data_IF_216700677327
#
_entry.id   IF_216700677327
#
_cell.length_a   1.000
_cell.length_b   1.000
_cell.length_c   1.000
_cell.angle_alpha   90.00
_cell.angle_beta   90.00
_cell.angle_gamma   90.00
#
_symmetry.space_group_name_H-M   'P 1'
#
loop_
_entity.id
_entity.type
_entity.pdbx_description
1 polymer ?
#
# COMPACT_ATOMS: atom_id res chain seq x y z
N UNK A 1 -37.50 -52.23 0.85
CA UNK A 1 -35.69 -51.68 0.81
C UNK A 1 -35.60 -50.50 1.00
N UNK A 2 -36.22 -50.03 2.64
CA UNK A 2 -36.13 -48.65 2.78
C UNK A 2 -35.88 -48.32 4.30
N UNK A 3 -34.56 -48.91 5.08
CA UNK A 3 -33.75 -48.70 6.23
C UNK A 3 -32.58 -48.84 6.52
N UNK A 4 -31.67 -48.03 5.91
CA UNK A 4 -30.34 -48.01 6.39
C UNK A 4 -29.57 -46.73 6.76
N UNK A 5 -30.08 -45.45 6.19
CA UNK A 5 -29.29 -44.13 6.14
C UNK A 5 -29.44 -43.09 7.52
N UNK A 6 -30.73 -43.41 8.64
CA UNK A 6 -30.75 -42.72 9.56
C UNK A 6 -30.01 -42.95 10.57
N UNK A 7 -29.11 -43.77 10.97
CA UNK A 7 -28.11 -44.39 11.79
C UNK A 7 -27.14 -44.40 12.05
N UNK A 8 -26.44 -43.72 10.67
CA UNK A 8 -24.93 -42.87 10.98
C UNK A 8 -24.94 -41.67 11.23
N UNK A 9 -26.17 -40.78 10.81
CA UNK A 9 -26.00 -39.94 11.13
C UNK A 9 -26.09 -39.16 12.40
N UNK A 10 -26.47 -39.84 14.02
CA UNK A 10 -26.84 -39.95 14.88
C UNK A 10 -25.53 -39.73 15.76
N UNK A 11 -24.89 -41.09 15.66
CA UNK A 11 -23.26 -41.41 16.19
C UNK A 11 -21.72 -39.94 16.17
N UNK A 12 -21.86 -39.68 14.69
CA UNK A 12 -21.19 -38.72 14.75
C UNK A 12 -21.09 -37.35 15.72
N UNK A 13 -22.69 -36.90 16.07
CA UNK A 13 -22.41 -35.89 17.12
C UNK A 13 -22.32 -36.00 18.28
N UNK A 14 -22.15 -36.60 18.97
CA UNK A 14 -22.12 -36.88 20.39
C UNK A 14 -20.56 -36.88 21.19
N UNK A 15 -19.38 -37.21 19.89
CA UNK A 15 -18.24 -37.55 20.34
C UNK A 15 -17.07 -36.09 19.73
N UNK A 16 -17.92 -35.38 19.52
CA UNK A 16 -17.09 -33.92 19.32
C UNK A 16 -17.71 -32.66 20.75
N UNK A 17 -17.74 -32.82 21.88
CA UNK A 17 -18.08 -32.33 23.30
C UNK A 17 -17.48 -31.81 23.87
N UNK A 18 -16.37 -33.23 23.88
CA UNK A 18 -15.60 -33.37 25.69
C UNK A 18 -14.14 -33.43 25.41
N UNK A 19 -13.64 -33.09 24.61
CA UNK A 19 -11.71 -32.67 24.80
C UNK A 19 -11.29 -31.32 24.24
N UNK A 20 -11.96 -30.37 24.26
CA UNK A 20 -11.81 -28.85 24.07
C UNK A 20 -11.53 -27.97 25.30
N UNK A 21 -11.53 -28.16 26.30
CA UNK A 21 -11.52 -27.09 27.58
C UNK A 21 -10.30 -27.10 28.36
N UNK A 22 -9.71 -27.96 28.16
CA UNK A 22 -8.38 -28.27 28.96
C UNK A 22 -6.84 -27.73 28.39
N UNK A 23 -7.34 -26.97 27.73
CA UNK A 23 -5.75 -26.77 26.85
C UNK A 23 -4.76 -25.45 26.83
N UNK A 24 -6.00 -24.77 26.50
CA UNK A 24 -6.23 -23.36 26.38
C UNK A 24 -5.49 -22.26 27.28
N UNK A 25 -5.65 -22.74 28.62
CA UNK A 25 -5.51 -22.18 30.02
C UNK A 25 -4.15 -22.09 30.26
N UNK A 26 -3.46 -23.45 29.66
CA UNK A 26 -1.87 -23.55 30.04
C UNK A 26 -0.97 -23.27 29.05
N UNK A 27 -0.85 -22.93 27.80
CA UNK A 27 -0.82 -22.36 27.17
C UNK A 27 -0.40 -21.16 26.90
N UNK A 28 -1.47 -20.27 27.79
CA UNK A 28 -1.66 -18.65 27.78
C UNK A 28 -0.57 -18.10 28.56
N UNK A 29 -0.21 -18.83 29.92
CA UNK A 29 0.63 -18.41 30.27
C UNK A 29 2.08 -18.70 30.21
N UNK A 30 2.68 -19.22 29.00
CA UNK A 30 4.08 -18.88 28.99
C UNK A 30 4.00 -18.54 28.02
N UNK A 31 3.17 -17.85 27.44
CA UNK A 31 3.46 -17.15 25.94
C UNK A 31 3.55 -15.92 26.67
N UNK A 32 4.72 -15.27 27.74
CA UNK A 32 4.74 -13.83 28.24
C UNK A 32 5.89 -13.70 28.66
N UNK A 33 6.36 -14.54 27.80
CA UNK A 33 8.43 -14.23 28.33
C UNK A 33 8.98 -15.23 27.14
N UNK A 34 9.33 -14.64 25.86
CA UNK A 34 10.19 -15.10 24.95
C UNK A 34 9.60 -14.45 23.37
N UNK A 35 9.20 -13.59 22.80
CA UNK A 35 8.51 -13.31 21.64
C UNK A 35 9.72 -11.81 21.33
N UNK A 36 10.69 -12.32 20.52
CA UNK A 36 11.71 -11.33 19.50
C UNK A 36 12.32 -12.73 19.12
N UNK A 37 12.05 -13.30 18.09
CA UNK A 37 12.88 -12.59 16.84
C UNK A 37 12.32 -12.04 15.39
N UNK A 38 12.81 -10.88 15.05
CA UNK A 38 13.79 -11.21 13.27
C UNK A 38 12.62 -11.13 12.54
N UNK A 39 11.18 -11.01 12.13
CA UNK A 39 10.67 -10.60 11.12
C UNK A 39 10.77 -8.73 10.45
N UNK A 40 11.79 -8.33 11.26
CA UNK A 40 11.59 -6.71 10.72
C UNK A 40 12.42 -6.31 9.45
N UNK A 41 12.74 -7.23 8.74
CA UNK A 41 13.42 -6.84 7.55
C UNK A 41 12.16 -7.04 6.50
N UNK A 42 11.61 -6.92 6.37
CA UNK A 42 10.55 -6.52 5.05
C UNK A 42 9.13 -5.59 5.26
N UNK A 43 9.21 -5.21 6.53
CA UNK A 43 8.21 -4.30 6.57
C UNK A 43 8.93 -2.91 7.01
N UNK A 44 10.01 -3.07 6.97
CA UNK A 44 10.98 -1.60 7.08
C UNK A 44 11.48 -1.36 5.91
N UNK A 45 11.39 -2.23 4.99
CA UNK A 45 11.86 -1.66 3.51
C UNK A 45 10.32 -1.57 2.51
N UNK A 46 9.12 -1.65 2.75
CA UNK A 46 8.28 -1.08 2.08
C UNK A 46 7.57 0.55 2.56
N UNK A 47 7.73 0.44 3.40
CA UNK A 47 7.52 1.84 4.16
C UNK A 47 8.23 3.08 3.78
N UNK A 48 9.60 2.31 3.68
CA UNK A 48 10.65 3.35 3.26
C UNK A 48 11.06 3.50 1.56
N UNK A 49 10.40 2.67 1.10
CA UNK A 49 10.81 2.19 -0.86
C UNK A 49 9.37 2.87 -1.17
N UNK A 50 8.12 2.85 -0.99
CA UNK A 50 7.54 3.33 -2.01
C UNK A 50 7.93 4.72 -2.47
N UNK A 51 8.75 5.69 -1.91
CA UNK A 51 8.93 6.57 -2.83
C UNK A 51 10.39 6.49 -2.58
N UNK A 52 11.03 5.65 -2.40
CA UNK A 52 12.71 5.63 -2.14
C UNK A 52 13.98 4.89 -3.24
N UNK A 53 12.67 3.66 -3.38
CA UNK A 53 13.74 2.50 -4.11
C UNK A 53 13.21 2.90 -5.35
N UNK A 54 12.24 3.58 -5.71
CA UNK A 54 11.83 3.62 -7.44
C UNK A 54 12.49 5.14 -8.05
N UNK A 55 12.85 5.99 -6.94
CA UNK A 55 14.14 7.11 -7.37
C UNK A 55 15.48 6.59 -6.98
N UNK A 56 16.01 5.64 -6.35
CA UNK A 56 16.88 5.24 -5.88
C UNK A 56 17.77 4.07 -6.67
N UNK A 57 16.61 2.77 -7.12
CA UNK A 57 17.24 1.99 -8.40
C UNK A 57 17.47 2.53 -9.29
N UNK A 58 16.19 3.36 -9.74
CA UNK A 58 16.12 4.44 -11.08
C UNK A 58 17.57 5.12 -11.63
N UNK A 59 18.67 5.45 -10.19
CA UNK A 59 19.82 6.31 -10.24
C UNK A 59 20.93 5.35 -10.17
N UNK A 60 20.88 4.32 -10.45
CA UNK A 60 21.89 3.51 -11.03
C UNK A 60 21.68 3.17 -12.73
N UNK A 61 20.70 3.04 -13.17
CA UNK A 61 20.46 2.66 -14.75
C UNK A 61 20.20 3.85 -15.34
N UNK A 62 21.31 4.08 -16.31
CA UNK A 62 20.86 5.18 -17.59
C UNK A 62 19.80 4.28 -17.98
N UNK A 63 18.80 4.74 -17.97
CA UNK A 63 17.37 4.82 -18.87
C UNK A 63 18.20 5.56 -20.06
N UNK A 64 17.37 4.71 -21.25
CA UNK A 64 17.48 5.60 -22.85
C UNK A 64 16.80 6.83 -22.53
N UNK A 65 17.34 8.11 -23.27
CA UNK A 65 16.06 9.11 -22.89
C UNK A 65 15.62 8.99 -24.79
N UNK A 66 13.89 8.69 -24.27
CA UNK A 66 13.16 8.97 -25.73
C UNK A 66 12.70 10.70 -25.82
N UNK A 67 13.49 10.98 -26.99
CA UNK A 67 12.71 12.46 -26.97
C UNK A 67 11.65 12.38 -27.31
N UNK A 68 11.40 14.10 -27.09
CA UNK A 68 10.03 14.70 -27.00
C UNK A 68 9.55 14.35 -28.97
N UNK A 69 10.21 14.45 -29.63
CA UNK A 69 10.11 14.36 -31.31
C UNK A 69 9.96 12.91 -31.39
N UNK A 70 10.34 12.18 -31.20
CA UNK A 70 10.18 10.01 -31.44
C UNK A 70 8.49 9.94 -30.66
N UNK A 71 7.96 9.10 -30.91
CA UNK A 71 7.10 8.50 -31.02
C UNK A 71 7.09 7.38 -29.92
N UNK A 72 7.09 6.78 -29.01
CA UNK A 72 7.08 6.03 -28.01
C UNK A 72 6.71 4.57 -28.05
N UNK A 73 5.50 4.51 -29.02
CA UNK A 73 4.98 3.46 -29.37
C UNK A 73 5.17 3.11 -30.46
N UNK A 74 6.15 3.55 -31.55
CA UNK A 74 6.46 3.13 -32.56
C UNK A 74 7.89 2.72 -32.33
N UNK A 75 8.89 3.35 -31.27
CA UNK A 75 10.19 2.75 -30.71
C UNK A 75 9.98 1.64 -30.16
N UNK A 76 9.09 1.52 -29.01
CA UNK A 76 8.81 0.33 -28.38
C UNK A 76 8.78 -0.83 -29.85
N UNK A 77 7.49 -0.94 -30.56
CA UNK A 77 7.06 -1.97 -31.24
C UNK A 77 8.31 -2.63 -32.20
N UNK A 78 9.15 -1.10 -32.27
CA UNK A 78 10.57 -1.64 -33.80
C UNK A 78 10.92 -2.10 -32.48
N UNK A 79 11.94 -2.03 -31.50
CA UNK A 79 12.53 -2.94 -30.63
C UNK A 79 11.86 -4.39 -30.09
N UNK A 80 10.46 -3.80 -30.11
CA UNK A 80 9.90 -5.64 -29.71
C UNK A 80 10.06 -6.28 -30.78
N UNK A 81 10.00 -5.56 -31.89
CA UNK A 81 9.64 -6.80 -33.37
C UNK A 81 11.34 -7.04 -33.97
N UNK A 82 12.73 -6.25 -33.34
CA UNK A 82 13.63 -6.46 -33.70
C UNK A 82 14.52 -7.31 -32.93
N UNK A 83 14.18 -7.57 -31.85
CA UNK A 83 14.40 -8.55 -30.84
C UNK A 83 15.16 -7.79 -29.61
N UNK A 84 15.17 -6.64 -29.89
CA UNK A 84 15.91 -6.14 -29.02
C UNK A 84 16.23 -4.97 -27.83
N UNK A 85 14.79 -4.96 -27.35
CA UNK A 85 14.08 -4.25 -26.55
C UNK A 85 14.24 -5.04 -24.87
N UNK A 86 15.01 -4.03 -24.50
CA UNK A 86 15.45 -3.87 -22.76
C UNK A 86 14.47 -3.58 -21.85
N UNK A 87 14.48 -4.03 -20.45
CA UNK A 87 13.66 -3.63 -19.34
C UNK A 87 13.51 -2.14 -19.39
N UNK A 88 14.92 -1.57 -19.28
CA UNK A 88 15.04 -0.19 -19.33
C UNK A 88 14.61 1.02 -20.50
N UNK A 89 14.34 0.59 -21.81
CA UNK A 89 13.95 0.77 -23.16
C UNK A 89 12.36 0.99 -22.82
N UNK A 90 11.84 -0.09 -22.43
CA UNK A 90 10.42 -0.28 -22.60
C UNK A 90 10.19 1.00 -21.03
N UNK A 91 10.56 0.45 -19.85
CA UNK A 91 10.33 1.28 -18.81
C UNK A 91 9.96 3.13 -19.59
N UNK A 92 11.24 3.63 -20.14
CA UNK A 92 11.54 5.17 -20.60
C UNK A 92 10.19 5.48 -21.65
N UNK A 93 9.75 4.06 -23.10
CA UNK A 93 8.77 4.36 -23.78
C UNK A 93 7.41 4.28 -22.79
N UNK A 94 6.77 3.74 -21.92
CA UNK A 94 5.69 3.28 -21.39
C UNK A 94 5.62 5.01 -20.54
N UNK A 95 7.05 4.94 -20.29
CA UNK A 95 6.58 6.55 -19.15
C UNK A 95 6.53 7.82 -19.86
N UNK A 96 7.11 8.01 -21.15
CA UNK A 96 6.67 8.99 -22.08
C UNK A 96 5.51 9.01 -22.17
N UNK A 97 5.12 7.69 -22.92
CA UNK A 97 3.69 7.07 -23.54
C UNK A 97 2.46 7.57 -22.20
N UNK A 98 3.03 7.36 -20.98
CA UNK A 98 1.84 7.87 -19.93
C UNK A 98 2.12 9.55 -19.89
N UNK A 99 3.06 10.14 -19.77
CA UNK A 99 3.86 11.80 -19.63
C UNK A 99 2.16 12.45 -20.46
N UNK A 100 2.68 11.48 -21.97
CA UNK A 100 1.84 12.45 -23.58
C UNK A 100 0.38 11.68 -23.39
N UNK A 101 -0.57 10.75 -22.44
CA UNK A 101 -1.69 10.31 -22.61
C UNK A 101 -1.90 8.89 -23.22
N UNK A 102 -0.84 8.82 -23.95
CA UNK A 102 -1.07 8.11 -25.38
C UNK A 102 -1.41 6.12 -24.33
N UNK A 103 -2.18 6.35 -23.75
CA UNK A 103 -2.87 4.81 -22.94
C UNK A 103 -3.66 3.85 -24.27
N UNK A 104 -4.65 4.58 -25.07
CA UNK A 104 -4.97 3.41 -26.31
C UNK A 104 -3.88 2.78 -26.99
N UNK A 105 -3.07 2.72 -27.15
CA UNK A 105 -2.22 2.11 -28.06
C UNK A 105 -2.00 0.95 -27.84
N UNK A 106 -2.09 -0.37 -26.47
CA UNK A 106 -1.89 -1.23 -26.71
C UNK A 106 -0.31 -1.86 -25.63
N UNK A 107 0.33 -0.48 -25.07
CA UNK A 107 1.50 -0.50 -24.57
C UNK A 107 1.74 -1.55 -23.49
N UNK A 108 0.77 -1.55 -22.55
CA UNK A 108 0.41 -2.15 -21.49
C UNK A 108 0.37 -3.97 -21.94
N UNK A 109 -0.74 -4.30 -22.35
CA UNK A 109 -1.03 -5.27 -23.26
C UNK A 109 0.41 -5.83 -23.79
N UNK A 110 1.08 -5.08 -24.72
CA UNK A 110 2.61 -5.32 -25.27
C UNK A 110 3.68 -5.71 -24.57
N UNK A 111 3.45 -5.18 -23.41
CA UNK A 111 4.49 -5.01 -22.31
C UNK A 111 4.43 -6.30 -21.37
N UNK A 112 3.15 -7.12 -20.90
CA UNK A 112 3.21 -7.61 -20.46
C UNK A 112 3.16 -9.12 -20.98
N UNK A 113 2.75 -9.13 -22.33
CA UNK A 113 3.20 -10.27 -23.06
C UNK A 113 4.18 -10.64 -23.43
N UNK A 114 5.02 -9.19 -24.06
CA UNK A 114 6.64 -9.51 -23.47
C UNK A 114 7.05 -9.62 -22.48
N UNK A 115 6.62 -9.14 -21.31
CA UNK A 115 7.51 -9.81 -19.69
C UNK A 115 7.12 -11.25 -19.76
N UNK A 116 5.95 -11.76 -19.98
CA UNK A 116 4.91 -13.14 -19.69
C UNK A 116 5.78 -13.83 -20.11
N UNK A 117 7.22 -13.63 -20.95
CA UNK A 117 7.76 -15.39 -21.63
C UNK A 117 9.11 -15.33 -20.69
N UNK A 118 9.15 -14.47 -19.93
CA UNK A 118 10.38 -14.64 -18.84
C UNK A 118 10.28 -13.77 -17.34
N UNK A 119 8.53 -13.87 -16.68
CA UNK A 119 8.65 -13.64 -15.61
C UNK A 119 9.40 -13.82 -14.15
N UNK A 120 9.70 -14.98 -14.57
CA UNK A 120 10.69 -15.26 -13.56
C UNK A 120 12.35 -14.33 -13.14
N UNK A 121 12.61 -13.97 -14.43
CA UNK A 121 13.81 -12.83 -14.20
C UNK A 121 13.21 -11.66 -14.16
N UNK A 122 11.88 -11.08 -13.53
CA UNK A 122 11.50 -10.17 -12.31
C UNK A 122 12.50 -9.95 -11.13
N UNK A 123 12.96 -8.50 -10.94
CA UNK A 123 14.47 -8.72 -10.08
C UNK A 123 13.25 -7.54 -9.61
N UNK A 124 13.11 -7.73 -7.87
CA UNK A 124 12.80 -6.68 -7.10
C UNK A 124 14.26 -6.03 -6.62
N UNK A 125 14.23 -5.07 -6.31
CA UNK A 125 13.35 -3.84 -6.51
C UNK A 125 13.45 -3.19 -8.01
N UNK A 126 14.55 -3.56 -9.06
CA UNK A 126 14.55 -2.93 -10.16
C UNK A 126 13.43 -2.99 -11.38
N UNK A 127 13.08 -3.79 -11.15
CA UNK A 127 11.83 -3.96 -12.31
C UNK A 127 10.33 -3.30 -11.60
N UNK A 128 10.44 -2.55 -10.61
CA UNK A 128 9.15 -2.34 -9.98
C UNK A 128 8.68 -1.02 -10.68
N UNK A 129 9.36 -0.11 -11.03
CA UNK A 129 9.25 0.96 -11.68
C UNK A 129 8.35 0.77 -13.35
N UNK A 130 8.73 -0.12 -13.74
CA UNK A 130 8.65 -0.93 -15.34
C UNK A 130 6.84 -1.56 -15.05
N UNK A 131 7.27 -2.31 -13.84
CA UNK A 131 5.84 -2.53 -13.55
C UNK A 131 4.84 -1.70 -13.37
N UNK A 132 5.12 -1.08 -12.37
CA UNK A 132 4.17 0.30 -12.59
C UNK A 132 3.55 0.99 -13.32
N UNK A 133 3.81 1.06 -14.48
CA UNK A 133 3.93 2.30 -15.78
C UNK A 133 3.40 0.86 -16.62
N UNK A 134 3.74 -0.32 -16.63
CA UNK A 134 2.48 -1.37 -17.25
C UNK A 134 1.63 -1.19 -17.18
N UNK A 135 1.54 -1.73 -15.51
CA UNK A 135 0.03 -1.95 -14.93
C UNK A 135 -1.10 -0.39 -14.91
N UNK A 136 0.01 0.41 -15.01
CA UNK A 136 -1.61 1.51 -15.30
C UNK A 136 -1.46 1.88 -16.60
N UNK A 137 -1.34 1.55 -17.75
CA UNK A 137 -1.69 1.22 -18.65
C UNK A 137 -2.41 0.37 -19.21
N UNK A 138 -2.34 -1.18 -18.24
CA UNK A 138 -3.17 -2.00 -18.09
C UNK A 138 -4.16 -1.61 -17.96
N UNK A 139 -4.71 -0.82 -17.24
CA UNK A 139 -6.15 -0.12 -16.30
C UNK A 139 -6.70 0.44 -17.48
N UNK A 140 -5.87 1.44 -17.76
CA UNK A 140 -6.42 2.57 -18.68
C UNK A 140 -7.06 1.72 -20.33
N UNK A 141 -6.34 1.05 -20.53
CA UNK A 141 -6.98 0.05 -21.96
C UNK A 141 -8.00 -0.78 -21.54
N UNK A 142 -8.04 -1.44 -20.43
CA UNK A 142 -9.46 -1.97 -19.89
C UNK A 142 -9.01 -3.96 -19.84
N UNK A 143 -7.68 -3.96 -19.48
CA UNK A 143 -6.65 -5.26 -19.81
C UNK A 143 -6.14 -5.68 -18.65
N UNK A 144 -6.81 -5.35 -17.48
CA UNK A 144 -6.50 -5.90 -15.84
C UNK A 144 -6.73 -7.42 -16.14
N UNK A 145 -7.19 -8.10 -16.44
CA UNK A 145 -7.03 -9.76 -16.48
C UNK A 145 -6.40 -10.48 -17.30
N UNK A 146 -5.08 -9.88 -17.81
CA UNK A 146 -3.80 -10.18 -18.44
C UNK A 146 -2.91 -10.28 -17.22
N UNK A 147 -3.10 -8.98 -16.13
CA UNK A 147 -2.42 -8.87 -15.19
C UNK A 147 -2.85 -10.11 -13.86
N UNK A 148 -3.77 -10.58 -13.99
CA UNK A 148 -4.83 -11.23 -12.92
C UNK A 148 -3.89 -12.65 -13.28
N UNK A 149 -3.95 -12.90 -14.98
CA UNK A 149 -3.84 -14.22 -15.21
C UNK A 149 -2.60 -14.29 -15.16
N UNK A 150 -1.52 -13.13 -14.96
CA UNK A 150 -0.44 -13.35 -14.79
C UNK A 150 0.29 -13.31 -12.98
N UNK A 151 -0.24 -12.73 -12.05
CA UNK A 151 -0.45 -13.05 -10.73
C UNK A 151 -0.59 -14.12 -10.24
N UNK A 152 -1.77 -14.93 -11.29
CA UNK A 152 -1.95 -16.26 -10.65
C UNK A 152 -1.01 -17.32 -11.21
N UNK A 153 -0.51 -17.23 -12.15
CA UNK A 153 1.06 -18.03 -12.63
C UNK A 153 1.43 -18.75 -11.71
N UNK A 154 1.78 -20.12 -11.58
CA UNK A 154 2.76 -20.56 -10.58
C UNK A 154 3.79 -20.56 -10.69
N UNK A 155 5.08 -20.27 -9.32
CA UNK A 155 6.07 -19.74 -9.82
C UNK A 155 6.80 -20.67 -9.86
N UNK A 156 8.00 -20.18 -10.55
CA UNK A 156 9.07 -21.67 -11.60
C UNK A 156 10.23 -21.15 -10.30
N UNK A 157 10.52 -20.11 -9.81
CA UNK A 157 11.51 -20.00 -8.46
C UNK A 157 11.38 -21.36 -7.78
N UNK A 158 12.59 -21.27 -7.17
CA UNK A 158 13.03 -22.80 -6.38
C UNK A 158 12.10 -22.53 -5.56
N UNK A 159 11.56 -23.60 -4.73
CA UNK A 159 10.89 -23.67 -3.59
C UNK A 159 12.12 -23.07 -2.25
N UNK A 160 13.24 -23.43 -2.55
CA UNK A 160 14.10 -22.66 -0.84
C UNK A 160 13.94 -21.79 -0.96
N UNK A 161 13.46 -20.49 -1.79
CA UNK A 161 13.66 -19.13 -1.66
C UNK A 161 12.16 -19.32 -0.80
N UNK A 162 12.33 -18.40 -0.09
CA UNK A 162 11.09 -17.99 1.42
C UNK A 162 9.96 -17.29 0.55
N UNK A 163 8.73 -16.95 1.07
CA UNK A 163 7.48 -17.01 0.26
C UNK A 163 7.99 -15.38 -0.23
N UNK A 164 8.30 -14.85 0.26
CA UNK A 164 8.49 -13.19 -0.06
C UNK A 164 9.08 -12.85 -1.21
N UNK A 165 10.48 -14.04 -1.06
CA UNK A 165 10.78 -13.75 -2.34
C UNK A 165 10.74 -14.40 -4.00
N UNK A 166 9.99 -15.50 -3.63
CA UNK A 166 9.31 -16.00 -4.65
C UNK A 166 7.87 -15.50 -4.88
N UNK A 167 6.80 -14.90 -4.19
CA UNK A 167 6.11 -14.84 -4.67
C UNK A 167 6.01 -12.75 -4.69
N UNK A 168 7.53 -12.10 -4.66
CA UNK A 168 7.80 -10.52 -4.60
C UNK A 168 7.13 -9.69 -6.11
N UNK A 169 6.97 -10.24 -6.87
CA UNK A 169 5.75 -9.66 -8.22
C UNK A 169 4.64 -9.50 -8.01
N UNK A 170 4.09 -11.01 -7.71
CA UNK A 170 2.74 -10.75 -7.15
C UNK A 170 2.12 -9.60 -6.15
N UNK A 171 3.08 -9.37 -5.12
CA UNK A 171 2.85 -8.62 -4.01
C UNK A 171 3.02 -7.03 -4.91
N UNK A 172 4.01 -6.62 -5.66
CA UNK A 172 4.24 -5.28 -6.78
C UNK A 172 2.69 -5.60 -7.43
N UNK A 173 2.95 -6.37 -8.38
CA UNK A 173 1.78 -6.06 -9.26
C UNK A 173 0.12 -5.88 -8.13
N UNK A 174 -0.56 -6.72 -7.35
CA UNK A 174 -1.32 -5.76 -6.82
C UNK A 174 -1.06 -4.72 -5.62
N UNK A 175 -0.27 -4.20 -5.82
CA UNK A 175 0.13 -3.01 -4.99
C UNK A 175 -0.14 -1.77 -6.37
N UNK A 176 0.57 -2.09 -7.85
CA UNK A 176 0.68 -1.10 -8.44
C UNK A 176 -0.81 -0.94 -9.50
N UNK A 177 -1.70 -2.35 -9.26
CA UNK A 177 -3.12 -2.23 -9.89
C UNK A 177 -3.41 -1.58 -8.72
N UNK A 178 -3.86 -1.50 -7.28
CA UNK A 178 -4.76 -0.60 -6.70
C UNK A 178 -3.91 0.40 -7.09
N UNK A 179 -3.19 0.82 -7.04
CA UNK A 179 -2.73 2.43 -7.05
C UNK A 179 -3.52 2.89 -8.96
N UNK A 180 -3.26 2.04 -9.44
CA UNK A 180 -3.37 2.33 -10.93
C UNK A 180 -5.04 2.41 -11.28
N UNK A 181 -5.71 1.70 -10.66
CA UNK A 181 -7.11 1.62 -10.62
C UNK A 181 -7.88 2.81 -9.92
N UNK A 182 -7.05 3.51 -8.48
CA UNK A 182 -7.82 4.67 -7.83
C UNK A 182 -7.14 5.85 -8.61
N UNK A 183 -6.09 5.80 -9.68
CA UNK A 183 -6.00 7.17 -10.28
C UNK A 183 -6.32 6.67 -11.79
N UNK A 184 -7.09 5.95 -12.50
CA UNK A 184 -7.81 6.01 -13.47
C UNK A 184 -9.25 6.13 -13.07
N UNK A 185 -9.80 6.15 -11.93
CA UNK A 185 -11.47 6.38 -11.20
C UNK A 185 -12.02 7.42 -11.99
N UNK A 186 -13.24 7.30 -13.03
CA UNK A 186 -13.51 8.64 -13.59
C UNK A 186 -14.84 9.10 -12.25
N UNK A 187 -14.74 8.42 -11.62
CA UNK A 187 -16.23 8.37 -10.44
C UNK A 187 -15.93 9.35 -9.27
N UNK A 188 -14.42 9.66 -9.05
CA UNK A 188 -13.82 9.88 -7.87
C UNK A 188 -14.33 8.89 -6.92
N UNK A 189 -14.00 7.66 -7.03
CA UNK A 189 -14.43 6.36 -6.29
C UNK A 189 -13.06 5.41 -6.31
N UNK A 190 -12.97 5.33 -4.98
CA UNK A 190 -11.53 3.86 -4.78
C UNK A 190 -12.53 2.45 -4.77
N UNK A 191 -13.77 2.35 -5.57
CA UNK A 191 -13.76 1.02 -5.50
C UNK A 191 -13.26 -0.11 -6.28
N UNK A 192 -12.66 0.41 -7.79
CA UNK A 192 -12.09 -1.02 -8.08
C UNK A 192 -10.83 -0.84 -7.67
N UNK A 193 -9.77 -0.16 -6.91
CA UNK A 193 -8.79 -0.21 -6.14
C UNK A 193 -9.38 -1.23 -4.78
N UNK A 194 -10.31 -0.82 -4.08
CA UNK A 194 -10.54 -1.58 -2.83
C UNK A 194 -10.96 -3.07 -3.41
N UNK A 195 -11.76 -3.34 -4.75
CA UNK A 195 -12.06 -4.59 -4.99
C UNK A 195 -10.68 -5.44 -5.76
N UNK A 196 -9.92 -4.97 -5.91
CA UNK A 196 -8.66 -4.93 -6.85
C UNK A 196 -7.96 -6.26 -5.64
N UNK A 197 -8.26 -5.44 -4.41
CA UNK A 197 -7.32 -5.50 -3.19
C UNK A 197 -8.16 -7.07 -2.51
N UNK A 198 -9.52 -6.71 -2.08
CA UNK A 198 -10.40 -7.98 -1.90
C UNK A 198 -10.33 -9.48 -2.67
N UNK A 199 -10.19 -9.29 -4.17
CA UNK A 199 -10.15 -10.10 -4.86
C UNK A 199 -8.59 -10.49 -4.70
N UNK A 200 -7.92 -10.06 -4.47
CA UNK A 200 -6.40 -10.33 -4.62
C UNK A 200 -6.31 -11.45 -2.85
N UNK A 201 -7.24 -10.64 -2.00
CA UNK A 201 -7.14 -11.46 -0.58
C UNK A 201 -8.08 -12.39 -0.64
N UNK A 202 -9.05 -12.46 -1.09
CA UNK A 202 -9.89 -14.06 -1.42
C UNK A 202 -9.13 -15.05 -2.79
N UNK A 203 -7.89 -14.38 -3.24
CA UNK A 203 -7.53 -15.75 -4.21
C UNK A 203 -7.00 -16.75 -3.23
N UNK A 204 -6.76 -17.71 -3.89
CA UNK A 204 -6.01 -18.87 -3.24
C UNK A 204 -4.76 -19.16 -3.75
N UNK A 205 -3.86 -18.39 -4.47
CA UNK A 205 -2.71 -18.04 -4.79
C UNK A 205 -1.73 -17.53 -3.37
N UNK A 206 -0.87 -17.67 -3.39
CA UNK A 206 0.12 -17.05 -1.26
C UNK A 206 0.32 -15.59 -2.46
N UNK A 207 -0.41 -14.80 -2.07
CA UNK A 207 -0.20 -13.48 -2.14
C UNK A 207 0.30 -12.67 -1.51
N UNK A 208 1.49 -12.15 -1.33
CA UNK A 208 2.10 -10.86 0.11
C UNK A 208 0.84 -9.61 -0.07
N UNK A 209 -0.06 -9.57 0.68
CA UNK A 209 -0.57 -8.32 0.29
C UNK A 209 -0.40 -7.32 1.77
N UNK A 210 0.45 -7.63 1.95
CA UNK A 210 1.12 -6.16 2.83
C UNK A 210 1.21 -4.85 2.05
N UNK A 211 2.06 -4.74 1.16
CA UNK A 211 2.10 -3.68 0.11
C UNK A 211 0.66 -3.29 -0.20
N UNK A 212 -0.29 -3.79 -1.15
CA UNK A 212 -1.40 -3.56 -1.64
C UNK A 212 -2.38 -2.96 -0.20
N UNK A 213 -2.26 -3.17 0.88
CA UNK A 213 -2.80 -3.49 2.42
C UNK A 213 -2.73 -1.59 2.44
N UNK A 214 -0.96 -1.53 2.40
CA UNK A 214 -1.06 -0.02 2.67
C UNK A 214 -1.22 0.75 1.80
N UNK A 215 -0.93 0.94 0.67
CA UNK A 215 -1.27 1.32 -0.59
C UNK A 215 -2.52 1.80 -0.68
N UNK A 216 -3.50 0.87 -0.41
CA UNK A 216 -4.99 1.11 -0.65
C UNK A 216 -5.36 1.89 0.81
N UNK A 217 -4.77 1.24 2.25
CA UNK A 217 -5.07 2.67 3.02
C UNK A 217 -4.95 3.86 3.08
N UNK A 218 -3.48 4.11 2.46
CA UNK A 218 -3.13 5.39 1.89
C UNK A 218 -3.72 6.34 1.52
N UNK A 219 -4.47 6.14 0.13
CA UNK A 219 -5.67 6.28 -0.59
C UNK A 219 -6.40 6.55 0.36
N UNK A 220 -7.44 5.80 0.49
CA UNK A 220 -8.19 5.76 1.71
C UNK A 220 -8.58 7.02 2.93
N UNK A 221 -7.44 7.40 2.69
CA UNK A 221 -6.68 8.17 3.94
C UNK A 221 -6.18 9.46 3.24
N UNK A 222 -6.30 9.67 1.63
CA UNK A 222 -5.53 10.80 1.04
C UNK A 222 -6.83 11.67 0.77
N UNK A 223 -6.34 12.98 1.62
CA UNK A 223 -6.99 14.30 1.51
C UNK A 223 -7.09 15.09 -0.03
N UNK A 224 -8.03 15.66 -0.28
CA UNK A 224 -7.77 16.17 -1.36
C UNK A 224 -6.69 16.94 -1.63
N UNK A 225 -6.57 18.25 -0.72
CA UNK A 225 -5.65 19.29 -0.46
C UNK A 225 -4.33 18.78 0.55
N UNK A 226 -3.04 18.83 0.59
CA UNK A 226 -2.26 18.92 1.39
C UNK A 226 -2.47 19.40 2.48
N UNK A 227 -2.50 19.20 4.04
CA UNK A 227 -2.93 19.59 4.99
C UNK A 227 -1.25 20.29 5.05
N UNK A 228 -0.85 21.70 5.32
CA UNK A 228 0.45 22.32 5.91
C UNK A 228 0.24 22.30 7.58
N UNK A 229 1.12 21.62 7.69
CA UNK A 229 0.80 20.81 9.06
C UNK A 229 1.57 22.66 9.96
N UNK A 230 0.84 23.52 9.92
CA UNK A 230 0.86 24.96 11.19
C UNK A 230 0.20 24.67 12.16
N UNK A 231 0.75 25.12 13.26
CA UNK A 231 0.53 25.08 14.32
C UNK A 231 -0.20 26.53 14.94
N UNK A 232 -0.52 26.95 14.20
CA UNK A 232 -1.03 28.67 14.29
C UNK A 232 -2.14 28.64 13.89
N UNK A 233 -2.53 27.78 12.95
CA UNK A 233 -3.38 27.69 12.13
C UNK A 233 -4.66 26.51 12.87
N UNK A 234 -5.92 27.00 12.81
CA UNK A 234 -7.08 26.28 13.39
C UNK A 234 -6.90 24.84 12.61
N UNK A 235 -7.02 23.33 13.34
CA UNK A 235 -7.87 22.39 12.30
C UNK A 235 -8.78 22.44 11.98
N UNK A 236 -8.28 22.02 10.88
CA UNK A 236 -9.54 21.64 9.60
C UNK A 236 -10.10 20.22 9.85
N UNK A 237 -11.24 19.80 9.28
CA UNK A 237 -11.31 18.34 8.86
C UNK A 237 -11.23 18.30 7.39
N UNK A 238 -10.07 17.26 7.53
CA UNK A 238 -10.07 16.64 6.03
C UNK A 238 -11.33 16.22 5.10
N UNK A 239 -11.20 16.84 3.62
CA UNK A 239 -12.20 15.89 2.72
C UNK A 239 -11.19 14.73 1.92
N UNK A 240 -11.54 13.53 2.29
CA UNK A 240 -11.24 12.44 1.40
C UNK A 240 -11.07 12.93 -0.56
N UNK A 241 -9.97 12.25 -0.68
CA UNK A 241 -9.52 12.42 -2.16
C UNK A 241 -10.63 11.78 -3.08
N UNK A 242 -11.26 10.65 -2.70
CA UNK A 242 -12.83 9.94 -3.32
C UNK A 242 -13.62 9.25 -2.27
N UNK A 243 -14.70 10.95 -2.35
CA UNK A 243 -15.90 10.95 -1.64
C UNK A 243 -17.11 9.78 -1.84
N UNK A 244 -17.10 9.61 -3.18
CA UNK A 244 -18.14 8.57 -4.01
C UNK A 244 -17.63 6.74 -3.23
N UNK A 245 -16.56 6.13 -2.57
CA UNK A 245 -15.99 5.01 -2.26
C UNK A 245 -17.17 4.24 -1.75
N UNK A 246 -17.74 3.40 -1.85
CA UNK A 246 -18.71 2.72 -1.39
C UNK A 246 -18.51 2.21 0.22
N UNK A 247 -19.18 2.69 0.88
CA UNK A 247 -19.28 2.41 2.49
C UNK A 247 -19.18 1.01 2.90
N UNK A 248 -19.52 -0.08 2.13
CA UNK A 248 -19.69 -1.01 2.05
C UNK A 248 -18.16 -1.91 2.18
N UNK A 249 -17.52 -1.46 1.09
CA UNK A 249 -16.10 -1.78 -0.05
C UNK A 249 -15.41 -1.28 1.32
N UNK A 250 -15.67 -0.15 1.56
CA UNK A 250 -14.65 0.53 2.29
C UNK A 250 -14.66 -0.11 4.15
N UNK A 251 -15.87 -0.71 4.62
CA UNK A 251 -16.43 -1.55 6.03
C UNK A 251 -15.51 -3.09 5.56
N UNK A 252 -15.42 -3.58 4.16
CA UNK A 252 -14.97 -5.35 4.14
C UNK A 252 -13.73 -4.78 4.02
N UNK A 253 -13.26 -3.23 3.35
CA UNK A 253 -11.39 -3.31 3.36
C UNK A 253 -11.11 -3.45 5.00
N UNK A 254 -11.45 -2.46 5.94
CA UNK A 254 -11.27 -2.45 7.55
C UNK A 254 -11.24 -3.42 7.87
N UNK A 255 -12.48 -4.16 8.01
CA UNK A 255 -12.52 -5.21 8.42
C UNK A 255 -11.64 -6.65 8.16
N UNK A 256 -10.62 -6.02 6.78
CA UNK A 256 -9.45 -7.07 6.09
C UNK A 256 -8.02 -6.94 6.90
N UNK A 257 -7.83 -5.75 7.71
CA UNK A 257 -6.77 -5.27 8.67
C UNK A 257 -6.61 -6.23 9.60
N UNK A 258 -5.62 -6.93 10.00
CA UNK A 258 -5.67 -7.61 10.84
C UNK A 258 -4.39 -7.38 11.68
N UNK A 259 -5.21 -7.05 13.16
CA UNK A 259 -4.49 -6.31 14.28
C UNK A 259 -3.08 -6.86 14.35
N UNK A 260 -3.03 -8.05 14.53
CA UNK A 260 -1.61 -8.64 15.11
C UNK A 260 -0.05 -9.32 13.82
N UNK A 261 -0.79 -8.69 12.70
CA UNK A 261 -0.07 -9.49 11.35
C UNK A 261 0.53 -8.08 11.34
N UNK A 262 -0.35 -7.15 11.09
CA UNK A 262 -0.33 -5.72 10.89
C UNK A 262 0.40 -4.78 11.89
N UNK A 263 1.44 -4.68 12.58
CA UNK A 263 2.33 -4.07 12.92
C UNK A 263 3.04 -3.09 12.86
N UNK A 264 3.21 -2.38 11.89
CA UNK A 264 3.98 -1.40 11.04
C UNK A 264 3.55 -0.40 11.45
N UNK A 265 1.66 0.04 10.69
CA UNK A 265 0.98 1.06 11.00
C UNK A 265 -0.43 0.64 12.06
N UNK A 266 -0.44 1.44 12.65
CA UNK A 266 -2.11 0.91 13.40
C UNK A 266 -3.55 1.73 11.97
N UNK A 267 -3.25 0.75 11.33
CA UNK A 267 -4.42 1.02 10.26
C UNK A 267 -5.82 1.37 11.24
N UNK A 268 -6.17 -0.19 12.13
CA UNK A 268 -7.92 0.29 12.62
C UNK A 268 -7.80 1.33 13.77
N UNK A 269 -6.67 2.29 13.94
CA UNK A 269 -6.71 3.37 15.00
C UNK A 269 -7.34 4.78 13.72
N UNK A 270 -6.31 4.38 12.37
CA UNK A 270 -6.07 5.84 11.94
C UNK A 270 -7.76 5.62 10.53
N UNK A 271 -8.02 4.63 10.10
CA UNK A 271 -9.06 4.62 9.07
C UNK A 271 -10.23 4.84 9.21
N UNK A 272 -10.47 4.56 10.77
CA UNK A 272 -11.99 5.48 11.10
C UNK A 272 -12.78 6.76 10.96
N UNK A 273 -11.03 7.42 11.15
CA UNK A 273 -11.24 9.40 10.82
C UNK A 273 -11.88 9.34 9.26
N UNK A 274 -11.90 8.31 8.87
CA UNK A 274 -12.31 8.52 6.91
C UNK A 274 -13.06 7.82 6.65
N UNK A 275 -13.91 7.11 7.64
CA UNK A 275 -15.05 6.75 7.73
C UNK A 275 -16.18 7.54 6.19
N UNK A 276 -17.03 6.92 5.08
CA UNK A 276 -17.27 7.79 4.37
C UNK A 276 -18.76 8.77 5.24
N UNK A 277 -19.35 7.87 5.66
CA UNK A 277 -20.34 8.16 6.65
C UNK A 277 -21.08 8.47 8.24
N UNK A 278 -19.46 8.27 8.49
CA UNK A 278 -19.50 8.24 9.75
C UNK A 278 -17.81 8.34 10.70
N UNK A 279 -17.27 9.70 9.86
CA UNK A 279 -15.62 9.72 10.40
C UNK A 279 -15.99 9.35 12.59
N UNK A 280 -14.88 8.57 12.92
CA UNK A 280 -14.58 8.42 14.13
C UNK A 280 -13.57 8.41 14.39
N UNK A 281 -13.23 9.78 15.71
CA UNK A 281 -11.90 9.83 16.05
C UNK A 281 -11.33 9.28 17.07
N UNK A 282 -11.91 8.55 17.68
CA UNK A 282 -12.26 7.93 19.13
C UNK A 282 -10.93 6.45 19.09
N UNK A 283 -10.77 5.58 17.80
CA UNK A 283 -9.75 4.76 17.79
C UNK A 283 -8.47 5.88 17.96
N UNK A 284 -8.37 6.37 16.92
CA UNK A 284 -7.25 7.42 16.86
C UNK A 284 -6.60 7.91 17.95
N UNK A 285 -7.72 8.48 18.98
CA UNK A 285 -7.56 9.38 20.31
C UNK A 285 -7.11 8.13 21.04
N UNK A 286 -7.61 7.02 21.09
CA UNK A 286 -6.90 5.98 22.10
C UNK A 286 -5.79 5.63 22.34
N UNK A 287 -5.80 5.33 20.56
CA UNK A 287 -4.05 4.68 20.65
C UNK A 287 -3.26 5.45 20.82
N UNK A 288 -3.10 7.20 20.64
CA UNK A 288 -2.65 8.15 21.26
C UNK A 288 -2.08 8.09 22.68
N UNK A 289 -3.34 7.88 23.32
CA UNK A 289 -3.36 7.72 24.73
C UNK A 289 -2.27 6.38 25.19
N UNK A 290 -2.78 5.76 24.41
CA UNK A 290 -1.57 4.13 24.72
C UNK A 290 -0.44 4.19 24.60
N UNK A 291 0.05 5.30 23.37
CA UNK A 291 1.95 5.45 23.05
C UNK A 291 1.80 6.36 23.99
N UNK A 292 1.08 7.48 24.67
CA UNK A 292 1.63 8.53 25.41
C UNK A 292 2.10 7.70 27.08
N UNK A 293 1.16 6.56 27.44
CA UNK A 293 1.95 6.12 28.38
C UNK A 293 2.86 5.25 28.29
N UNK A 294 3.59 4.80 26.82
CA UNK A 294 4.65 4.13 26.96
C UNK A 294 5.34 4.94 26.07
N UNK A 295 6.75 5.70 26.72
CA UNK A 295 7.64 6.39 26.10
C UNK A 295 8.68 6.12 25.19
N UNK A 296 8.58 4.68 25.28
CA UNK A 296 9.67 3.72 24.36
C UNK A 296 9.23 3.87 22.87
N UNK A 297 7.99 3.52 22.84
CA UNK A 297 7.23 3.72 21.63
C UNK A 297 6.73 5.00 20.64
N UNK A 298 7.01 6.17 21.74
CA UNK A 298 6.93 7.87 21.22
C UNK A 298 8.11 7.68 20.55
N UNK A 299 9.26 7.25 21.16
CA UNK A 299 10.91 7.09 20.88
C UNK A 299 10.85 6.61 19.08
N UNK A 300 10.53 5.84 19.31
CA UNK A 300 10.52 4.87 18.01
C UNK A 300 9.62 5.22 17.00
N UNK A 301 8.57 6.16 17.35
CA UNK A 301 7.50 6.63 16.36
C UNK A 301 8.39 7.93 15.71
N UNK A 302 8.68 8.81 16.51
CA UNK A 302 9.18 10.01 16.50
C UNK A 302 10.42 10.03 14.76
N UNK A 303 11.25 8.74 15.21
CA UNK A 303 12.33 8.40 14.69
C UNK A 303 12.16 7.78 13.48
N UNK A 304 10.80 7.73 12.90
CA UNK A 304 10.31 7.26 11.51
C UNK A 304 9.57 8.14 10.50
N UNK A 305 9.81 8.53 9.53
CA UNK A 305 8.93 9.18 8.29
C UNK A 305 7.23 8.87 8.69
N UNK A 306 7.37 8.12 8.96
CA UNK A 306 5.39 7.86 9.33
C UNK A 306 4.88 8.83 10.21
N UNK A 307 5.72 9.70 11.16
CA UNK A 307 5.06 10.03 12.07
C UNK A 307 4.38 11.80 11.39
N UNK A 308 5.42 11.99 10.56
CA UNK A 308 4.52 13.24 9.43
C UNK A 308 3.05 12.82 9.46
N UNK A 309 3.11 11.99 8.54
CA UNK A 309 1.61 11.38 8.47
C UNK A 309 0.48 11.23 9.50
N UNK A 310 1.21 10.98 10.33
CA UNK A 310 0.19 10.54 11.60
C UNK A 310 -0.13 11.65 12.23
N UNK A 311 0.85 12.76 12.54
CA UNK A 311 0.35 14.34 13.11
C UNK A 311 -0.71 14.80 12.16
N UNK A 312 -0.62 14.47 10.82
CA UNK A 312 -1.13 15.55 10.23
C UNK A 312 -2.90 14.53 10.00
N UNK A 313 -2.79 13.62 10.50
CA UNK A 313 -3.80 12.28 10.46
C UNK A 313 -4.76 13.01 11.77
N UNK A 314 -3.76 13.19 13.01
CA UNK A 314 -4.29 13.64 14.44
C UNK A 314 -4.66 15.08 14.32
N UNK A 315 -4.66 15.90 13.31
CA UNK A 315 -4.67 17.40 13.18
C UNK A 315 -6.51 17.07 12.81
N UNK A 316 -6.52 16.37 11.44
CA UNK A 316 -8.25 15.82 11.06
C UNK A 316 -8.52 15.13 12.47
N UNK A 317 -7.82 14.68 13.22
CA UNK A 317 -9.02 13.80 14.13
C UNK A 317 -8.91 14.86 15.17
N UNK A 318 -8.19 15.75 16.13
CA UNK A 318 -8.36 17.35 16.11
C UNK A 318 -9.71 17.62 16.12
N UNK A 319 -9.89 18.42 14.87
CA UNK A 319 -11.00 19.11 14.36
C UNK A 319 -11.95 18.01 14.49
N UNK A 320 -12.55 16.88 14.50
CA UNK A 320 -13.65 16.02 14.36
C UNK A 320 -14.00 15.87 15.72
N UNK A 321 -13.09 15.98 16.87
CA UNK A 321 -13.45 15.69 18.41
C UNK A 321 -14.41 17.14 18.69
N UNK A 322 -13.26 18.42 18.10
CA UNK A 322 -13.75 19.98 18.44
C UNK A 322 -15.39 19.64 17.79
N UNK A 323 -15.62 19.41 16.42
CA UNK A 323 -17.40 19.37 15.80
C UNK A 323 -17.94 17.99 16.80
N UNK A 324 -17.21 17.31 17.16
CA UNK A 324 -18.82 16.12 18.26
C UNK A 324 -18.67 16.56 19.31
N UNK A 325 -18.13 17.96 19.85
CA UNK A 325 -18.22 18.49 20.89
C UNK A 325 -17.22 17.99 22.32
N UNK A 326 -16.08 16.93 21.74
CA UNK A 326 -15.17 16.15 22.78
C UNK A 326 -13.86 17.38 22.92
N UNK A 327 -14.54 18.41 23.35
CA UNK A 327 -13.41 19.48 23.55
C UNK A 327 -12.32 19.22 24.72
N UNK A 328 -12.23 18.63 25.45
CA UNK A 328 -11.07 18.22 26.42
C UNK A 328 -10.33 17.13 25.74
N UNK A 329 -10.71 16.17 24.93
CA UNK A 329 -10.03 14.90 24.30
C UNK A 329 -9.53 16.01 22.81
N UNK A 330 -9.55 16.52 22.50
CA UNK A 330 -9.15 17.85 21.00
C UNK A 330 -7.92 18.80 22.02
N UNK A 331 -8.46 19.18 23.09
CA UNK A 331 -7.37 20.01 23.60
C UNK A 331 -5.80 18.94 24.28
N UNK A 332 -6.63 18.19 24.71
CA UNK A 332 -5.32 16.82 25.32
C UNK A 332 -4.59 16.36 24.08
N UNK A 333 -5.41 16.03 22.71
CA UNK A 333 -4.81 15.39 21.46
C UNK A 333 -3.85 16.58 20.79
N UNK A 334 -4.01 17.91 20.58
CA UNK A 334 -3.68 18.63 20.23
C UNK A 334 -2.10 19.14 20.76
N UNK A 335 -1.92 19.16 21.90
CA UNK A 335 -1.07 19.44 23.27
C UNK A 335 -0.27 17.60 23.12
N UNK A 336 -0.58 16.15 22.71
CA UNK A 336 0.59 15.50 22.03
C UNK A 336 0.98 15.41 21.22
N UNK A 337 0.11 15.74 20.02
CA UNK A 337 0.51 15.88 18.67
C UNK A 337 1.89 17.04 18.63
N UNK A 338 1.78 18.17 19.37
CA UNK A 338 2.50 19.28 19.47
C UNK A 338 3.71 18.59 19.83
N UNK A 339 4.37 18.24 21.07
CA UNK A 339 5.23 16.73 21.52
C UNK A 339 6.16 16.48 20.93
N UNK A 340 4.99 15.53 19.69
CA UNK A 340 5.19 14.45 18.73
C UNK A 340 6.33 15.38 17.64
N UNK A 341 5.52 16.54 17.49
CA UNK A 341 5.87 17.63 16.01
C UNK A 341 7.45 18.07 16.57
N UNK A 342 7.13 18.65 17.71
CA UNK A 342 8.90 19.11 18.44
C UNK A 342 9.86 18.13 18.66
N UNK A 343 9.23 17.01 18.97
CA UNK A 343 10.67 15.67 18.94
C UNK A 343 10.96 15.14 17.48
N UNK A 344 10.32 15.12 16.36
CA UNK A 344 10.18 14.31 15.28
C UNK A 344 10.83 15.55 14.06
N UNK A 345 11.57 16.51 14.97
CA UNK A 345 11.64 18.00 13.87
C UNK A 345 13.57 17.56 13.25
N UNK A 346 14.09 16.63 14.03
CA UNK A 346 15.58 15.94 12.92
C UNK A 346 15.06 15.37 12.05
N UNK A 347 13.74 14.38 11.69
CA UNK A 347 13.75 13.92 10.62
C UNK A 347 12.85 14.14 9.45
N UNK A 348 12.40 15.42 9.90
CA UNK A 348 11.53 16.21 8.90
C UNK A 348 12.31 16.92 8.63
N UNK A 349 13.52 17.84 8.96
CA UNK A 349 14.38 18.50 7.90
C UNK A 349 15.26 17.83 7.40
N UNK A 350 15.93 16.51 7.48
CA UNK A 350 16.38 15.58 6.67
C UNK A 350 15.68 15.22 5.47
N UNK A 351 13.94 14.90 5.78
CA UNK A 351 12.94 15.06 4.68
C UNK A 351 12.83 16.47 3.69
N UNK A 352 12.90 17.22 4.55
CA UNK A 352 12.85 18.62 3.20
C UNK A 352 14.29 18.78 2.83
N UNK A 353 15.59 18.17 3.62
CA UNK A 353 16.89 18.38 2.55
C UNK A 353 16.97 17.42 1.20
N UNK A 354 16.75 16.68 1.47
CA UNK A 354 16.44 15.34 0.36
C UNK A 354 15.28 15.71 -0.89
N UNK A 355 13.86 16.29 0.01
CA UNK A 355 13.39 16.91 -1.27
C UNK A 355 13.81 18.24 -2.13
N UNK A 356 14.10 19.02 -1.54
CA UNK A 356 15.28 20.18 -1.86
C UNK A 356 16.28 19.34 -2.81
N UNK A 357 17.24 18.42 -2.34
CA UNK A 357 18.46 17.74 -3.11
C UNK A 357 17.97 16.74 -4.41
N UNK A 358 16.65 16.19 -4.25
CA UNK A 358 15.74 16.08 -5.80
C UNK A 358 15.23 16.53 -6.20
N UNK A 359 14.57 18.05 -6.04
CA UNK A 359 14.24 19.16 -6.93
C UNK A 359 15.67 19.89 -7.74
N UNK A 360 16.59 20.08 -7.24
CA UNK A 360 17.64 20.44 -7.35
C UNK A 360 18.28 19.60 -8.73
N UNK A 361 18.48 17.90 -8.42
CA UNK A 361 18.91 17.22 -9.56
C UNK A 361 18.29 16.82 -10.95
N UNK A 362 16.84 16.78 -10.42
CA UNK A 362 15.69 17.37 -11.52
C UNK A 362 15.38 18.29 -12.35
N UNK A 363 16.05 19.41 -11.36
CA UNK A 363 15.93 20.85 -12.00
C UNK A 363 17.11 20.49 -13.12
N UNK A 364 18.26 20.34 -12.75
CA UNK A 364 19.72 20.71 -13.24
C UNK A 364 19.41 19.26 -14.75
N UNK A 365 18.79 18.49 -14.67
CA UNK A 365 18.44 17.86 -15.63
C UNK A 365 17.33 18.20 -17.22
N UNK A 366 16.89 19.66 -16.86
CA UNK A 366 16.01 20.36 -18.09
C UNK A 366 16.67 21.47 -18.55
N UNK A 367 17.79 21.82 -18.21
CA UNK A 367 17.87 23.24 -18.82
C UNK A 367 19.37 23.16 -19.59
N UNK A 368 19.41 21.90 -19.81
CA UNK A 368 20.93 21.40 -20.70
C UNK A 368 20.60 20.62 -21.94
N UNK A 369 19.63 21.15 -22.98
CA UNK A 369 19.67 20.86 -24.61
C UNK A 369 18.74 20.86 -25.10
#
# INVERSE_FOLDING_TARGET
MRTNLTRALHVARLQKSLKSTGNSALLERQAIRSWFPSSACYYHVTSRLSGRATAASDSKYKFPRVYDSQDPVELFNKHLQDGTLTKPMAHSCLKTAARRELYDKGLGEATINWMWKDHDSYQFPRDTSLLEHMVKHLVREGKEELLWKWIEQKSRKTASLGPNDRFVWRADAVRALVAAQAFASDRDSLDGAVESFLRAKSSNYSIPLAPARMECAKLLMLPVEKATLSWDVESKIENPRWPNTSTKLWQDFLESVETVRDVSEPLKAQLPLYHPEKPDPMPYLKHSQHLAKNPKNVERMVKKPSITPWIARGRHAEALLRLQGHEKDANWLKGFLQELYAKSEPIRTKEADRKISRRERNGLTGEQG
#
